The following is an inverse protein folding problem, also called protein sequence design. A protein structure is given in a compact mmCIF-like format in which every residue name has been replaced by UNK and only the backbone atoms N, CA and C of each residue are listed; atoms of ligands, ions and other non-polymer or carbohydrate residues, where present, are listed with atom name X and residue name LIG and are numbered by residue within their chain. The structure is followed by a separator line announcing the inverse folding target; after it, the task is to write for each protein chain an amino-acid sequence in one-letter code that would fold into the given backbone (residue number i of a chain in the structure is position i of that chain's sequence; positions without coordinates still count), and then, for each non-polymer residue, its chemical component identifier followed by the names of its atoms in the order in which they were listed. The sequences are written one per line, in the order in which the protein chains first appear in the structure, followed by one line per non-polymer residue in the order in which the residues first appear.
data_IF_642622012233
#
_entry.id   IF_642622012233
#
_cell.length_a   1.000
_cell.length_b   1.000
_cell.length_c   1.000
_cell.angle_alpha   90.00
_cell.angle_beta   90.00
_cell.angle_gamma   90.00
#
_symmetry.space_group_name_H-M   'P 1'
#
loop_
_entity.id
_entity.type
_entity.pdbx_description
1 polymer ?
#
# COMPACT_ATOMS: atom_id res chain seq x y z
N UNK A 1 -4.50 2.59 -5.30
CA UNK A 1 -4.80 4.02 -6.11
C UNK A 1 -4.64 5.17 -5.02
N UNK A 2 -4.63 6.46 -6.46
CA UNK A 2 -3.47 7.47 -5.72
C UNK A 2 -4.40 9.01 -5.96
N UNK A 3 -4.54 9.78 -5.21
CA UNK A 3 -4.40 10.79 -5.39
C UNK A 3 -3.67 12.23 -5.28
N UNK A 4 -3.50 13.35 -6.42
CA UNK A 4 -2.60 14.34 -6.74
C UNK A 4 -3.22 15.41 -6.32
N UNK A 5 -2.82 16.52 -5.98
CA UNK A 5 -3.27 18.20 -5.83
C UNK A 5 -2.15 18.96 -5.87
N UNK A 6 -1.89 20.08 -6.92
CA UNK A 6 -1.30 20.78 -6.82
C UNK A 6 -1.56 22.05 -6.64
N UNK A 7 -0.66 22.41 -5.47
CA UNK A 7 -1.26 24.49 -5.18
C UNK A 7 -0.29 25.06 -5.44
N UNK A 8 -0.62 26.44 -6.57
CA UNK A 8 0.49 27.27 -6.20
C UNK A 8 0.39 28.55 -5.39
N UNK A 9 1.65 28.58 -4.95
CA UNK A 9 1.79 29.43 -4.12
C UNK A 9 2.36 30.75 -4.72
N UNK A 10 3.25 30.75 -5.53
CA UNK A 10 3.62 32.06 -6.08
C UNK A 10 4.10 31.78 -7.53
N UNK A 11 4.21 32.43 -8.78
CA UNK A 11 4.82 32.32 -9.96
C UNK A 11 5.48 31.03 -10.34
N UNK A 12 6.65 30.91 -9.25
CA UNK A 12 7.10 29.98 -9.59
C UNK A 12 7.43 28.82 -8.27
N UNK A 13 6.67 28.90 -7.35
CA UNK A 13 6.57 27.97 -5.90
C UNK A 13 5.23 27.30 -5.89
N UNK A 14 5.19 25.75 -6.48
CA UNK A 14 4.19 25.12 -6.16
C UNK A 14 4.78 24.04 -4.87
N UNK A 15 3.51 23.65 -4.27
CA UNK A 15 3.37 22.54 -3.58
C UNK A 15 2.40 21.59 -4.22
N UNK A 16 3.19 20.20 -4.53
CA UNK A 16 2.70 19.08 -4.97
C UNK A 16 2.15 17.97 -3.25
N UNK A 17 0.80 18.10 -3.17
CA UNK A 17 0.50 17.21 -2.46
C UNK A 17 0.00 15.90 -2.92
N UNK A 18 0.68 14.70 -2.89
CA UNK A 18 0.22 13.24 -2.95
C UNK A 18 -0.27 12.29 -2.15
N UNK A 19 -1.09 11.53 -2.03
CA UNK A 19 -1.65 10.37 -1.47
C UNK A 19 -2.14 9.20 -2.30
N UNK A 20 -1.48 7.90 -1.34
CA UNK A 20 -2.10 6.65 -2.27
C UNK A 20 -2.13 6.01 -1.06
N UNK A 21 -3.07 4.96 -1.73
CA UNK A 21 -3.40 4.04 -0.85
C UNK A 21 -3.54 2.88 -1.24
N UNK A 22 -3.42 1.82 -0.71
CA UNK A 22 -3.28 0.23 -0.91
C UNK A 22 -4.77 -0.35 -0.54
N UNK A 23 -4.85 -1.56 -1.01
CA UNK A 23 -6.49 -2.49 -0.36
C UNK A 23 -7.47 -1.53 -0.09
N UNK A 24 -7.61 -0.23 -0.62
CA UNK A 24 -8.90 0.16 -0.42
C UNK A 24 -10.33 -0.38 0.01
N UNK A 25 -10.66 -1.21 -0.73
CA UNK A 25 -12.00 -1.96 0.28
C UNK A 25 -11.69 -2.94 1.33
N UNK A 26 -9.98 -2.88 1.85
CA UNK A 26 -9.77 -3.89 2.70
C UNK A 26 -10.69 -5.53 3.05
N UNK A 27 -9.62 -5.75 1.62
CA UNK A 27 -10.38 -7.11 1.38
C UNK A 27 -8.67 -8.01 2.11
N UNK A 28 -9.15 -9.08 2.57
CA UNK A 28 -7.98 -9.62 2.95
C UNK A 28 -7.14 -10.55 1.90
N UNK A 29 -5.90 -10.35 1.84
CA UNK A 29 -4.85 -10.85 1.11
C UNK A 29 -4.36 -11.91 1.55
N UNK A 30 -4.64 -12.93 1.45
CA UNK A 30 -4.02 -14.34 1.63
C UNK A 30 -2.44 -13.80 1.35
N UNK A 31 -2.21 -15.08 2.53
CA UNK A 31 -0.66 -15.34 2.53
C UNK A 31 -0.32 -16.18 1.59
N UNK A 32 1.02 -16.29 1.47
CA UNK A 32 1.81 -18.06 0.63
C UNK A 32 1.89 -18.88 1.51
N UNK A 33 1.15 -20.12 0.21
CA UNK A 33 0.81 -21.71 0.97
C UNK A 33 1.99 -22.11 1.93
N UNK A 34 2.40 -22.68 2.71
CA UNK A 34 3.16 -23.22 3.76
C UNK A 34 4.20 -24.41 2.75
N UNK A 35 5.07 -23.81 2.65
CA UNK A 35 5.91 -24.99 1.54
C UNK A 35 7.12 -25.77 2.48
N UNK A 36 6.61 -26.02 4.21
CA UNK A 36 7.40 -27.94 4.31
C UNK A 36 5.67 -28.83 3.99
N UNK A 37 7.11 -29.38 3.24
CA UNK A 37 6.55 -31.01 2.83
C UNK A 37 5.59 -31.62 4.00
N UNK A 38 7.46 -31.67 5.14
CA UNK A 38 6.50 -32.44 6.35
C UNK A 38 5.81 -32.27 6.95
N UNK A 39 5.46 -30.67 7.25
CA UNK A 39 3.89 -30.22 7.75
C UNK A 39 2.35 -31.12 7.16
N UNK A 40 1.61 -30.99 8.17
CA UNK A 40 0.08 -31.75 7.82
C UNK A 40 -0.69 -30.53 7.23
N UNK A 41 0.03 -29.36 7.11
CA UNK A 41 -0.38 -27.83 6.56
C UNK A 41 0.09 -27.56 4.96
N UNK A 42 1.23 -28.72 4.35
CA UNK A 42 2.08 -28.44 3.39
C UNK A 42 0.69 -28.01 2.48
N UNK A 43 0.93 -26.60 1.31
CA UNK A 43 0.29 -26.54 0.09
C UNK A 43 -1.14 -25.54 1.03
N UNK A 44 -1.19 -25.51 1.97
CA UNK A 44 -2.30 -24.35 2.62
C UNK A 44 -2.09 -23.32 2.97
N UNK A 45 -2.72 -22.11 2.84
CA UNK A 45 -2.85 -20.68 3.65
C UNK A 45 -3.00 -21.14 4.91
N UNK A 46 -2.40 -20.56 5.69
CA UNK A 46 -3.62 -20.28 7.28
C UNK A 46 -3.29 -19.08 7.46
N UNK A 47 -2.70 -18.30 6.74
CA UNK A 47 -2.93 -16.46 7.45
C UNK A 47 -2.87 -15.57 6.67
N UNK A 48 -3.67 -14.28 6.79
CA UNK A 48 -3.35 -13.56 5.91
C UNK A 48 -2.13 -12.61 5.55
N UNK A 49 -1.64 -12.30 4.25
CA UNK A 49 -0.63 -11.63 4.26
C UNK A 49 -0.53 -10.02 5.18
N UNK A 50 0.57 -10.03 6.03
CA UNK A 50 0.86 -9.01 6.92
C UNK A 50 0.91 -7.22 5.91
N UNK A 51 1.85 -6.44 6.81
CA UNK A 51 1.78 -5.30 6.39
C UNK A 51 2.24 -4.67 5.35
N UNK A 52 3.03 -5.66 4.48
CA UNK A 52 3.33 -5.71 2.99
C UNK A 52 2.91 -5.18 1.82
N UNK A 53 3.78 -4.79 0.52
CA UNK A 53 2.75 -4.45 -0.70
C UNK A 53 1.79 -5.28 -0.76
N UNK A 54 0.90 -5.29 -0.92
CA UNK A 54 -0.77 -6.04 -0.80
C UNK A 54 -1.05 -6.62 -0.01
N UNK A 55 -0.90 -6.62 0.98
CA UNK A 55 -1.40 -7.30 2.67
C UNK A 55 -2.63 -6.05 2.91
N UNK A 56 -2.90 -5.96 4.26
CA UNK A 56 -3.40 -4.79 4.93
C UNK A 56 -3.67 -3.25 4.10
N UNK A 57 -4.92 -2.44 4.73
CA UNK A 57 -5.04 -1.36 3.85
C UNK A 57 -3.92 -0.50 4.64
N UNK A 58 -3.24 0.27 3.30
CA UNK A 58 -2.05 1.29 4.04
C UNK A 58 -2.81 2.40 2.90
N UNK A 59 -2.68 3.34 3.77
CA UNK A 59 -2.30 5.31 3.33
C UNK A 59 -1.11 5.69 3.05
N UNK A 60 -0.48 6.31 2.57
CA UNK A 60 0.84 7.18 2.17
C UNK A 60 0.44 8.54 2.21
N UNK A 61 1.15 9.48 2.69
CA UNK A 61 1.05 11.21 2.19
C UNK A 61 2.45 11.37 1.51
N UNK A 62 2.45 12.01 0.46
CA UNK A 62 3.85 12.66 0.38
C UNK A 62 3.43 14.31 0.23
N UNK A 63 4.44 15.16 0.16
CA UNK A 63 4.55 16.50 0.01
C UNK A 63 5.75 17.02 -0.52
N UNK A 64 5.96 17.41 -1.49
CA UNK A 64 6.65 18.36 -2.62
C UNK A 64 6.98 19.49 -2.37
N UNK A 65 7.59 20.43 -2.29
CA UNK A 65 8.14 21.52 -2.70
C UNK A 65 8.77 22.04 -3.57
N UNK A 66 8.20 22.86 -4.98
CA UNK A 66 8.94 22.72 -6.35
C UNK A 66 9.55 24.17 -6.41
N UNK A 67 10.61 24.83 -6.99
CA UNK A 67 10.52 26.06 -7.34
C UNK A 67 11.72 26.60 -8.80
#
# INVERSE_FOLDING_TARGET
MGFAKDFPIRERLRLKFEGSFSNLPNHPNLNDPGTNVQSSSFGRITSARGADSGGNRTGQFALRLEF
#
